data_IF_166826161555
#
_entry.id   IF_166826161555
#
_cell.length_a   1.000
_cell.length_b   1.000
_cell.length_c   1.000
_cell.angle_alpha   90.00
_cell.angle_beta   90.00
_cell.angle_gamma   90.00
#
_symmetry.space_group_name_H-M   'P 1'
#
loop_
_entity.id
_entity.type
_entity.pdbx_description
1 polymer ?
#
# COMPACT_ATOMS: atom_id res chain seq x y z
N UNK A 1 1.51 -12.07 -8.37
CA UNK A 1 2.10 -12.39 -9.18
C UNK A 1 1.61 -11.70 -10.53
N UNK A 2 1.25 -11.20 -10.74
CA UNK A 2 0.67 -10.49 -12.42
C UNK A 2 1.91 -9.56 -12.12
N UNK A 3 1.89 -8.12 -11.55
CA UNK A 3 2.75 -7.46 -11.18
C UNK A 3 4.38 -7.33 -11.76
N UNK A 4 4.93 -8.26 -11.32
CA UNK A 4 6.22 -8.95 -11.93
C UNK A 4 6.37 -9.17 -13.23
N UNK A 5 5.28 -9.68 -14.23
CA UNK A 5 5.16 -10.45 -15.09
C UNK A 5 5.03 -9.37 -15.95
N UNK A 6 4.27 -8.18 -15.73
CA UNK A 6 3.64 -6.97 -16.57
C UNK A 6 4.89 -5.93 -16.88
N UNK A 7 5.93 -5.87 -15.23
CA UNK A 7 6.97 -5.50 -15.19
C UNK A 7 8.29 -5.53 -16.05
N UNK A 8 8.45 -6.78 -16.76
CA UNK A 8 9.52 -7.58 -17.05
C UNK A 8 8.89 -7.87 -18.88
N UNK A 9 7.89 -7.74 -19.12
CA UNK A 9 7.41 -7.93 -20.33
C UNK A 9 6.64 -7.18 -21.18
N UNK A 10 6.03 -6.08 -20.67
CA UNK A 10 4.93 -4.93 -20.89
C UNK A 10 5.68 -3.71 -20.93
N UNK A 11 6.68 -3.40 -19.81
CA UNK A 11 6.11 -1.97 -19.60
C UNK A 11 7.06 -1.22 -20.59
N UNK A 12 6.41 0.19 -21.24
CA UNK A 12 7.47 0.50 -22.43
C UNK A 12 8.36 2.10 -21.13
N UNK A 13 9.38 2.37 -22.21
CA UNK A 13 10.17 3.23 -21.74
C UNK A 13 9.22 4.57 -21.38
N UNK A 14 9.15 5.01 -20.16
CA UNK A 14 8.34 6.26 -19.78
C UNK A 14 7.16 5.58 -18.85
N UNK A 15 6.67 4.74 -18.79
CA UNK A 15 6.24 4.32 -17.57
C UNK A 15 6.37 3.92 -16.45
N UNK A 16 5.14 4.81 -15.80
CA UNK A 16 5.66 4.01 -14.01
C UNK A 16 5.22 3.16 -13.60
N UNK A 17 6.19 2.40 -12.79
CA UNK A 17 6.33 1.57 -12.20
C UNK A 17 4.69 0.85 -11.37
N UNK A 18 4.57 -0.71 -11.96
CA UNK A 18 3.21 -1.02 -11.78
C UNK A 18 3.11 -1.21 -9.96
N UNK A 19 1.81 -0.73 -10.01
CA UNK A 19 0.99 -1.05 -8.54
C UNK A 19 0.14 -2.60 -8.34
N UNK A 20 1.24 -3.28 -7.43
CA UNK A 20 0.38 -4.47 -7.02
C UNK A 20 -0.60 -4.32 -6.05
N UNK A 21 -2.31 -4.46 -6.19
CA UNK A 21 -3.19 -4.33 -4.99
C UNK A 21 -3.95 -5.89 -4.47
N UNK A 22 -3.39 -6.24 -3.44
CA UNK A 22 -4.03 -7.47 -2.91
C UNK A 22 -5.18 -6.96 -1.83
N UNK A 23 -6.43 -7.63 -2.55
CA UNK A 23 -7.33 -7.31 -1.81
C UNK A 23 -7.74 -8.44 -0.73
N UNK A 24 -7.61 -8.28 0.33
CA UNK A 24 -8.27 -9.49 1.73
C UNK A 24 -8.93 -8.46 2.40
N UNK A 25 -9.71 -9.42 2.78
CA UNK A 25 -11.22 -9.35 3.87
C UNK A 25 -10.52 -8.92 5.11
N UNK A 26 -9.80 -9.42 5.53
CA UNK A 26 -8.95 -9.13 6.96
C UNK A 26 -7.52 -9.39 6.45
N UNK A 27 -6.52 -8.25 7.25
CA UNK A 27 -5.04 -8.19 7.02
C UNK A 27 -4.33 -9.91 7.50
N UNK A 28 -3.73 -9.95 6.48
CA UNK A 28 -3.15 -11.64 6.60
C UNK A 28 -1.98 -11.29 6.23
N UNK A 29 -1.03 -11.23 7.34
CA UNK A 29 0.30 -11.10 7.03
C UNK A 29 1.35 -12.42 6.08
N UNK A 30 0.79 -13.80 6.48
CA UNK A 30 1.17 -14.86 5.97
C UNK A 30 0.86 -14.44 4.27
N UNK A 31 -0.19 -14.14 3.71
CA UNK A 31 -0.67 -13.88 2.66
C UNK A 31 0.55 -12.62 1.58
N UNK A 32 0.44 -11.44 2.48
CA UNK A 32 1.58 -10.58 1.98
C UNK A 32 3.27 -11.29 2.32
N UNK A 33 3.77 -12.26 2.83
CA UNK A 33 4.54 -12.53 2.88
C UNK A 33 5.24 -13.82 2.20
N UNK A 34 4.12 -14.22 1.52
CA UNK A 34 4.37 -15.34 0.44
C UNK A 34 3.95 -14.62 -1.29
N UNK A 35 3.40 -13.65 -1.16
CA UNK A 35 2.84 -12.87 -2.30
C UNK A 35 3.76 -11.59 -2.70
N UNK A 36 4.51 -11.28 -2.23
CA UNK A 36 5.80 -9.83 -2.07
C UNK A 36 6.92 -10.92 -2.33
N UNK A 37 8.06 -10.14 -3.20
CA UNK A 37 9.31 -10.58 -3.28
C UNK A 37 10.10 -10.38 -2.02
N UNK A 38 11.09 -10.78 -1.36
CA UNK A 38 11.83 -10.79 0.02
C UNK A 38 12.20 -9.22 -0.14
N UNK A 39 13.00 -8.90 -1.32
CA UNK A 39 13.12 -7.41 -1.10
C UNK A 39 12.40 -6.33 -1.53
N UNK A 40 11.10 -6.29 -1.73
CA UNK A 40 9.95 -5.47 -1.39
C UNK A 40 9.93 -4.21 -0.36
N UNK A 41 10.58 -3.35 -0.30
CA UNK A 41 10.54 -2.41 1.41
C UNK A 41 8.87 -1.56 1.08
N UNK A 42 8.64 -1.58 0.12
CA UNK A 42 7.41 -0.48 0.28
C UNK A 42 5.99 -1.62 0.05
N UNK A 43 5.76 -1.76 1.06
CA UNK A 43 4.68 -2.88 1.24
C UNK A 43 3.22 -1.80 2.28
N UNK A 44 2.75 -1.37 1.61
CA UNK A 44 1.43 -0.63 2.15
C UNK A 44 0.12 -1.58 2.71
N UNK A 45 -0.44 -1.81 3.79
CA UNK A 45 -1.90 -2.83 4.02
C UNK A 45 -2.58 -1.14 3.95
N UNK A 46 -3.92 -1.03 3.36
CA UNK A 46 -4.91 -0.18 3.72
C UNK A 46 -5.99 -1.11 3.40
N UNK A 47 -7.04 -0.19 4.29
CA UNK A 47 -8.38 -0.54 4.79
C UNK A 47 -9.07 -0.34 3.77
N UNK A 48 -9.70 -1.35 2.75
CA UNK A 48 -10.61 -0.86 1.64
C UNK A 48 -12.38 -1.07 2.25
N UNK A 49 -12.67 0.14 1.55
CA UNK A 49 -14.35 0.22 1.99
C UNK A 49 -14.99 -0.22 0.56
N UNK A 50 -15.94 -0.84 0.87
CA UNK A 50 -16.81 -1.15 -0.19
C UNK A 50 -17.35 0.49 -1.19
N UNK A 51 -17.68 1.59 -0.32
CA UNK A 51 -18.36 2.60 -0.62
C UNK A 51 -17.78 3.41 -0.39
N UNK A 52 -17.62 4.57 -1.65
CA UNK A 52 -16.94 5.68 -1.66
C UNK A 52 -17.49 7.03 -0.29
N UNK A 53 -15.95 6.99 0.18
CA UNK A 53 -16.72 7.86 1.90
C UNK A 53 -16.85 9.03 1.53
N UNK A 54 -17.76 9.77 2.36
CA UNK A 54 -17.98 11.15 2.65
C UNK A 54 -16.85 12.23 2.43
N UNK A 55 -16.65 13.68 1.92
CA UNK A 55 -15.45 13.91 1.68
C UNK A 55 -14.72 14.49 3.09
N UNK A 56 -15.67 14.47 4.16
CA UNK A 56 -15.41 14.73 5.43
C UNK A 56 -14.90 13.59 6.11
N UNK A 57 -15.52 12.76 6.10
CA UNK A 57 -14.82 10.66 6.35
C UNK A 57 -13.38 10.29 5.88
N UNK A 58 -13.38 10.98 4.09
CA UNK A 58 -11.98 10.96 3.62
C UNK A 58 -10.86 11.69 4.71
N UNK A 59 -11.48 13.37 4.34
CA UNK A 59 -10.09 14.13 5.20
C UNK A 59 -10.26 13.63 6.74
N UNK A 60 -10.69 13.17 7.37
CA UNK A 60 -10.77 12.88 8.77
C UNK A 60 -9.41 11.40 8.79
N UNK A 61 -9.77 10.59 8.12
CA UNK A 61 -8.73 9.65 7.84
C UNK A 61 -7.02 10.01 7.11
N UNK A 62 -7.27 11.28 6.04
CA UNK A 62 -6.09 11.48 6.01
C UNK A 62 -5.46 12.23 7.24
N UNK A 63 -5.93 13.01 7.61
CA UNK A 63 -5.13 13.71 8.88
C UNK A 63 -4.98 12.35 9.83
N UNK A 64 -5.56 11.58 10.81
CA UNK A 64 -5.30 10.15 10.72
C UNK A 64 -4.11 10.05 10.74
N UNK A 65 -3.75 9.52 9.50
CA UNK A 65 -2.98 8.96 8.83
C UNK A 65 -1.42 9.76 8.90
N UNK A 66 -1.82 10.84 8.65
CA UNK A 66 -0.50 12.15 8.81
C UNK A 66 -0.04 12.42 9.97
N UNK A 67 -0.75 12.23 11.46
CA UNK A 67 -0.61 11.74 12.40
C UNK A 67 0.16 10.67 12.88
N UNK A 68 -0.08 9.44 12.15
CA UNK A 68 0.67 8.11 12.88
C UNK A 68 2.04 8.11 11.91
N UNK A 69 2.12 8.82 10.80
CA UNK A 69 3.16 9.13 10.03
C UNK A 69 4.35 9.76 11.25
N UNK A 70 3.54 11.06 11.01
CA UNK A 70 4.99 11.88 12.04
C UNK A 70 5.05 11.56 13.22
N UNK A 71 4.27 10.90 13.96
CA UNK A 71 4.77 10.07 15.70
C UNK A 71 5.82 9.06 14.87
N UNK A 72 5.67 8.23 13.96
CA UNK A 72 6.42 7.32 13.67
C UNK A 72 8.20 7.95 13.06
N UNK A 73 7.97 8.87 12.38
CA UNK A 73 9.02 9.68 12.33
C UNK A 73 9.85 9.84 13.64
N UNK A 74 8.70 10.24 14.68
CA UNK A 74 9.51 10.91 15.55
C UNK A 74 10.29 10.08 16.46
N UNK A 75 9.23 8.50 16.12
CA UNK A 75 9.70 7.81 17.57
C UNK A 75 11.09 6.94 16.98
N UNK A 76 11.42 7.86 15.77
CA UNK A 76 12.68 6.68 15.13
C UNK A 76 14.06 8.01 15.33
N UNK A 77 13.65 9.18 15.39
CA UNK A 77 14.50 9.98 15.51
C UNK A 77 15.23 9.99 17.31
N UNK A 78 14.37 9.65 18.56
CA UNK A 78 14.59 9.34 19.70
C UNK A 78 15.75 8.43 19.96
#
# INVERSE_FOLDING_TARGET
>A
MYVHYYEREMMNEGDNPPIGIILCADKSDSVVKYTLPQDEKQIFASKYKLYLPSEEELLNELNKEYLSIENYIDEQKK
#
